data_IF_317959210581
#
_entry.id   IF_317959210581
#
_cell.length_a   1.000
_cell.length_b   1.000
_cell.length_c   1.000
_cell.angle_alpha   90.00
_cell.angle_beta   90.00
_cell.angle_gamma   90.00
#
_symmetry.space_group_name_H-M   'P 1'
#
loop_
_entity.id
_entity.type
_entity.pdbx_description
1 polymer ?
#
# COMPACT_ATOMS: atom_id res chain seq x y z
N UNK A 1 -68.48 36.63 7.60
CA UNK A 1 -67.58 35.32 8.03
C UNK A 1 -67.79 34.77 8.84
N UNK A 2 -68.70 33.52 7.64
CA UNK A 2 -67.93 32.15 6.79
C UNK A 2 -67.98 31.61 7.94
N UNK A 3 -68.78 30.33 7.93
CA UNK A 3 -69.10 28.77 8.33
C UNK A 3 -67.87 27.91 7.90
N UNK A 4 -67.78 26.48 8.63
CA UNK A 4 -67.34 25.30 7.67
C UNK A 4 -66.19 24.57 8.57
N UNK A 5 -65.83 23.46 9.12
CA UNK A 5 -66.23 21.98 8.86
C UNK A 5 -65.49 21.09 10.05
N UNK A 6 -65.92 20.05 10.52
CA UNK A 6 -65.45 19.04 10.80
C UNK A 6 -64.53 17.63 10.20
N UNK A 7 -64.07 16.55 11.04
CA UNK A 7 -63.44 15.63 10.65
C UNK A 7 -62.01 15.58 10.79
N UNK A 8 -61.33 14.40 11.28
CA UNK A 8 -61.95 13.30 11.94
C UNK A 8 -60.80 12.60 12.77
N UNK A 9 -61.44 11.44 13.70
CA UNK A 9 -60.48 10.79 14.13
C UNK A 9 -59.60 9.29 13.30
N UNK A 10 -58.43 9.40 13.83
CA UNK A 10 -57.76 8.18 13.07
C UNK A 10 -57.27 7.09 14.11
N UNK A 11 -57.98 5.36 14.16
CA UNK A 11 -57.64 5.25 15.60
C UNK A 11 -56.18 4.70 15.34
N UNK A 12 -55.58 4.08 16.48
CA UNK A 12 -54.30 3.51 16.72
C UNK A 12 -54.55 1.96 16.64
N UNK A 13 -54.24 1.13 15.70
CA UNK A 13 -54.31 -0.27 15.86
C UNK A 13 -53.06 -0.79 16.59
N UNK A 14 -53.34 -2.20 17.19
CA UNK A 14 -52.29 -2.48 18.08
C UNK A 14 -52.00 -3.62 17.26
N UNK A 15 -50.96 -4.32 17.30
CA UNK A 15 -49.87 -5.58 17.38
C UNK A 15 -50.56 -7.16 17.44
N UNK A 16 -51.26 -7.58 16.86
CA UNK A 16 -51.48 -9.00 17.21
C UNK A 16 -50.56 -10.15 17.50
N UNK A 17 -50.83 -10.55 18.80
CA UNK A 17 -50.04 -11.41 19.27
C UNK A 17 -49.43 -12.91 18.61
N UNK A 18 -48.27 -13.73 18.97
CA UNK A 18 -47.27 -14.68 19.45
C UNK A 18 -48.82 -15.79 19.06
N UNK A 19 -48.20 -16.87 18.02
CA UNK A 19 -48.64 -18.01 17.91
C UNK A 19 -47.62 -19.15 17.23
N UNK A 20 -46.93 -19.88 18.83
CA UNK A 20 -46.15 -20.65 19.03
C UNK A 20 -46.16 -21.83 17.69
N UNK A 21 -45.15 -22.46 17.44
CA UNK A 21 -44.98 -23.66 16.21
C UNK A 21 -43.52 -24.58 16.77
N UNK A 22 -44.13 -25.49 16.89
CA UNK A 22 -42.97 -26.94 17.88
C UNK A 22 -42.29 -26.78 16.45
N UNK A 23 -40.26 -27.56 16.79
CA UNK A 23 -39.62 -27.39 15.34
C UNK A 23 -39.79 -28.94 14.83
N UNK A 24 -39.70 -29.13 13.77
CA UNK A 24 -39.46 -30.24 13.08
C UNK A 24 -39.76 -29.95 11.43
N UNK A 25 -39.40 -29.53 10.57
CA UNK A 25 -39.32 -29.71 9.40
C UNK A 25 -38.27 -28.64 8.66
N UNK A 26 -37.57 -29.46 8.26
CA UNK A 26 -36.22 -28.93 7.46
C UNK A 26 -36.46 -29.58 5.81
N UNK A 27 -36.89 -28.53 5.18
CA UNK A 27 -37.04 -28.01 3.83
C UNK A 27 -36.02 -28.03 3.35
N UNK A 28 -35.22 -28.62 2.25
CA UNK A 28 -34.02 -27.77 1.37
C UNK A 28 -34.08 -27.23 0.54
N UNK A 29 -33.95 -25.83 0.67
CA UNK A 29 -33.45 -25.16 -0.91
C UNK A 29 -32.64 -25.33 -1.56
N UNK A 30 -32.57 -25.66 -2.65
CA UNK A 30 -31.65 -26.33 -3.48
C UNK A 30 -30.81 -25.14 -3.96
N UNK A 31 -29.07 -25.48 -3.58
CA UNK A 31 -27.96 -25.00 -3.51
C UNK A 31 -27.20 -25.84 -4.58
N UNK A 32 -28.27 -25.83 -6.00
CA UNK A 32 -28.33 -26.80 -7.09
C UNK A 32 -27.38 -25.64 -8.02
N UNK A 33 -27.84 -24.71 -8.06
CA UNK A 33 -27.41 -23.64 -9.42
C UNK A 33 -25.86 -23.07 -9.62
N UNK A 34 -25.66 -23.24 -8.46
CA UNK A 34 -24.40 -22.25 -8.17
C UNK A 34 -23.10 -23.10 -8.72
N UNK A 35 -23.22 -24.79 -8.17
CA UNK A 35 -22.70 -25.64 -7.97
C UNK A 35 -21.64 -26.43 -9.93
N UNK A 36 -22.34 -25.96 -10.77
CA UNK A 36 -22.43 -26.59 -11.93
C UNK A 36 -21.77 -25.88 -13.31
N UNK A 37 -20.92 -24.11 -12.63
CA UNK A 37 -20.20 -23.46 -13.28
C UNK A 37 -18.47 -23.32 -12.83
N UNK A 38 -18.46 -23.84 -11.66
CA UNK A 38 -17.48 -23.81 -11.23
C UNK A 38 -16.37 -25.09 -10.42
N UNK A 39 -16.79 -25.83 -11.35
CA UNK A 39 -15.76 -27.37 -11.04
C UNK A 39 -14.62 -27.32 -11.88
N UNK A 40 -13.58 -27.18 -10.90
CA UNK A 40 -12.61 -27.62 -11.46
C UNK A 40 -12.16 -29.32 -11.59
N UNK A 41 -11.45 -29.55 -12.75
CA UNK A 41 -10.60 -30.95 -13.06
C UNK A 41 -9.84 -30.91 -11.96
N UNK A 42 -10.03 -31.99 -11.08
CA UNK A 42 -8.82 -31.74 -9.96
C UNK A 42 -7.88 -32.69 -10.85
N UNK A 43 -7.03 -31.72 -10.73
CA UNK A 43 -5.21 -32.11 -10.65
C UNK A 43 -4.45 -31.54 -9.60
N UNK A 44 -3.64 -32.46 -8.47
CA UNK A 44 -2.85 -32.72 -7.69
C UNK A 44 -2.01 -31.46 -7.68
N UNK A 45 -2.28 -30.03 -7.70
CA UNK A 45 -0.91 -28.93 -7.08
C UNK A 45 -1.83 -28.07 -6.75
N UNK A 46 -1.66 -27.70 -4.95
CA UNK A 46 -2.50 -26.53 -4.71
C UNK A 46 -1.69 -25.01 -5.01
N UNK A 47 -1.89 -24.10 -6.10
CA UNK A 47 -1.61 -23.34 -6.21
C UNK A 47 -2.43 -22.19 -6.60
N UNK A 48 -2.48 -20.41 -5.92
CA UNK A 48 -3.67 -19.98 -6.11
C UNK A 48 -3.48 -19.11 -7.12
N UNK A 49 -4.53 -19.26 -8.05
CA UNK A 49 -4.72 -18.49 -9.27
C UNK A 49 -3.72 -17.04 -9.40
N UNK A 50 -3.59 -16.30 -8.24
CA UNK A 50 -3.00 -15.76 -8.23
C UNK A 50 -1.45 -15.71 -8.37
N UNK A 51 -0.96 -16.65 -7.98
CA UNK A 51 0.32 -16.95 -8.66
C UNK A 51 0.87 -17.29 -9.81
N UNK A 52 -0.20 -17.82 -10.72
CA UNK A 52 -0.04 -18.15 -11.99
C UNK A 52 0.18 -17.25 -13.56
N UNK A 53 -0.01 -15.86 -13.40
CA UNK A 53 0.05 -14.84 -14.01
C UNK A 53 1.53 -14.39 -14.27
N UNK A 54 2.81 -14.84 -12.91
CA UNK A 54 3.62 -14.14 -13.40
C UNK A 54 5.22 -15.41 -13.48
N UNK A 55 4.73 -16.24 -14.17
CA UNK A 55 5.99 -16.97 -14.41
C UNK A 55 5.80 -17.91 -15.83
N UNK A 56 6.83 -17.02 -16.72
CA UNK A 56 7.48 -17.73 -18.13
C UNK A 56 9.18 -17.81 -17.53
N UNK A 57 9.91 -18.72 -17.13
CA UNK A 57 10.80 -18.62 -17.11
C UNK A 57 11.57 -17.94 -18.40
N UNK A 58 12.59 -17.06 -18.61
CA UNK A 58 13.33 -16.69 -19.18
C UNK A 58 14.54 -18.01 -19.74
N UNK A 59 14.97 -18.51 -20.47
CA UNK A 59 15.98 -18.84 -20.68
C UNK A 59 17.41 -17.93 -20.72
N UNK A 60 18.26 -18.80 -20.53
CA UNK A 60 19.74 -18.00 -20.36
C UNK A 60 20.03 -16.97 -21.10
N UNK A 61 19.41 -16.08 -21.65
CA UNK A 61 19.97 -14.91 -22.34
C UNK A 61 20.29 -13.59 -21.12
N UNK A 62 21.71 -13.10 -21.37
CA UNK A 62 22.18 -11.88 -20.41
C UNK A 62 20.56 -11.08 -20.87
N UNK A 63 20.00 -11.17 -19.60
CA UNK A 63 18.61 -10.30 -19.41
C UNK A 63 19.54 -8.70 -19.39
N UNK A 64 18.98 -7.66 -20.09
CA UNK A 64 19.14 -6.23 -19.71
C UNK A 64 18.46 -5.95 -18.56
N UNK A 65 19.49 -5.63 -17.30
CA UNK A 65 18.96 -4.88 -16.81
C UNK A 65 17.69 -4.24 -16.88
N UNK A 66 16.26 -4.11 -16.25
CA UNK A 66 15.72 -2.76 -16.46
C UNK A 66 15.81 -1.66 -16.10
N UNK A 67 15.69 -0.96 -16.65
CA UNK A 67 15.27 1.00 -16.76
C UNK A 67 15.24 1.25 -15.27
N UNK A 68 14.03 0.57 -14.48
CA UNK A 68 14.01 0.87 -12.72
C UNK A 68 15.44 0.36 -11.76
N UNK A 69 15.97 -0.91 -12.91
CA UNK A 69 16.94 -1.60 -11.62
C UNK A 69 18.49 -0.56 -11.80
N UNK A 70 18.42 -0.40 -13.27
CA UNK A 70 19.82 0.31 -13.67
C UNK A 70 19.62 2.09 -12.83
N UNK A 71 18.61 2.73 -13.12
CA UNK A 71 18.19 3.91 -11.97
C UNK A 71 18.66 3.43 -11.02
N UNK A 72 17.88 2.36 -10.35
CA UNK A 72 18.04 2.45 -8.71
C UNK A 72 19.07 1.90 -8.28
N UNK A 73 20.32 1.27 -8.89
CA UNK A 73 21.61 0.78 -9.33
C UNK A 73 22.33 1.77 -8.80
N UNK A 74 22.64 3.09 -9.48
CA UNK A 74 22.82 4.31 -9.33
C UNK A 74 22.70 5.17 -8.20
N UNK A 75 21.84 4.87 -7.98
CA UNK A 75 20.79 5.70 -6.33
C UNK A 75 20.86 4.84 -5.17
N UNK A 76 21.68 3.50 -5.05
CA UNK A 76 21.12 2.58 -3.76
C UNK A 76 22.23 3.17 -2.89
N UNK A 77 21.85 2.97 -1.53
CA UNK A 77 22.66 3.22 -0.14
C UNK A 77 23.86 1.96 -0.22
N UNK A 78 24.94 1.74 0.27
CA UNK A 78 25.52 0.94 -0.09
C UNK A 78 25.93 0.65 1.47
N UNK A 79 25.32 -1.22 1.89
CA UNK A 79 25.72 -1.06 3.29
C UNK A 79 26.91 -1.90 2.92
N UNK A 80 27.69 -1.72 3.83
CA UNK A 80 29.15 -2.86 3.69
C UNK A 80 28.89 -4.24 4.70
N UNK A 81 28.52 -4.81 3.98
CA UNK A 81 28.46 -6.12 4.43
C UNK A 81 29.17 -7.55 4.00
N UNK A 82 29.73 -8.29 4.74
CA UNK A 82 29.73 -9.98 4.59
C UNK A 82 28.89 -10.92 4.29
N UNK A 83 28.20 -10.61 5.20
CA UNK A 83 27.25 -11.79 5.13
C UNK A 83 25.97 -11.17 5.51
N UNK A 84 24.85 -12.28 5.78
CA UNK A 84 23.70 -11.74 6.04
C UNK A 84 23.64 -11.25 7.22
N UNK A 85 24.10 -11.61 7.85
CA UNK A 85 24.42 -11.28 9.83
C UNK A 85 24.48 -9.81 9.99
N UNK A 86 26.05 -9.77 9.26
CA UNK A 86 26.55 -8.02 9.54
C UNK A 86 25.54 -7.13 8.66
N UNK A 87 25.12 -7.71 7.64
CA UNK A 87 23.72 -6.55 6.65
C UNK A 87 22.58 -5.81 7.69
N UNK A 88 22.02 -7.37 8.34
CA UNK A 88 21.28 -7.18 9.26
C UNK A 88 21.64 -5.99 10.41
N UNK A 89 22.42 -6.22 10.93
CA UNK A 89 22.55 -5.30 11.85
C UNK A 89 23.21 -4.05 11.87
N UNK A 90 23.59 -3.82 10.40
CA UNK A 90 24.04 -2.41 9.62
C UNK A 90 22.69 -1.60 9.34
N UNK A 91 21.62 -2.70 9.08
CA UNK A 91 20.28 -2.17 8.86
C UNK A 91 19.68 -1.66 10.20
N UNK A 92 19.64 -2.62 11.30
CA UNK A 92 19.28 -2.51 12.46
C UNK A 92 19.60 -0.56 13.04
N UNK A 93 21.17 -0.67 12.94
CA UNK A 93 21.61 0.31 13.56
C UNK A 93 20.78 1.83 12.78
N UNK A 94 20.85 1.67 11.50
CA UNK A 94 20.83 2.43 10.98
C UNK A 94 19.02 3.02 11.04
N UNK A 95 18.45 2.02 10.76
CA UNK A 95 16.69 1.86 10.73
C UNK A 95 16.09 2.44 12.12
N UNK A 96 16.90 1.61 12.96
CA UNK A 96 15.95 1.77 14.34
C UNK A 96 15.95 3.29 14.72
N UNK A 97 17.04 4.40 14.00
CA UNK A 97 17.20 5.57 14.52
C UNK A 97 16.23 6.32 14.23
N UNK A 98 15.87 6.02 12.75
CA UNK A 98 15.41 6.52 11.67
C UNK A 98 13.65 6.89 12.37
N UNK A 99 13.33 8.52 12.02
CA UNK A 99 12.04 8.61 12.05
C UNK A 99 11.04 7.90 11.75
N UNK A 100 9.89 7.45 12.69
CA UNK A 100 9.32 6.39 12.51
C UNK A 100 7.78 6.69 12.48
N UNK A 101 6.83 6.40 12.05
CA UNK A 101 5.37 6.79 12.42
C UNK A 101 4.68 6.23 13.42
N UNK A 102 4.21 6.69 13.92
CA UNK A 102 3.69 6.23 15.76
C UNK A 102 2.25 6.25 15.30
N UNK A 103 2.04 4.45 15.70
CA UNK A 103 0.46 4.07 16.06
C UNK A 103 0.29 3.39 16.73
N UNK A 104 -1.26 3.10 17.35
CA UNK A 104 -1.53 2.37 18.27
C UNK A 104 -1.53 0.46 17.33
N UNK A 105 -1.54 -0.49 17.94
CA UNK A 105 -1.56 -1.54 17.54
C UNK A 105 -2.62 -1.59 16.45
N UNK A 106 -3.77 -1.04 16.92
CA UNK A 106 -4.61 -0.85 15.57
C UNK A 106 -4.92 0.06 14.66
N UNK A 107 -3.34 0.61 14.36
CA UNK A 107 -2.65 1.70 13.21
C UNK A 107 -3.74 2.84 13.68
N UNK A 108 -3.92 3.53 14.51
CA UNK A 108 -4.91 4.80 15.25
C UNK A 108 -3.33 5.80 15.56
N UNK A 109 -3.55 6.91 14.80
CA UNK A 109 -2.48 8.29 15.31
C UNK A 109 -2.42 8.01 16.34
N UNK A 110 -0.86 8.18 17.30
CA UNK A 110 -1.30 8.71 18.66
C UNK A 110 -1.38 10.36 18.97
N UNK A 111 -2.63 10.40 19.85
CA UNK A 111 -3.12 11.59 20.16
C UNK A 111 -2.26 11.33 22.18
N UNK A 112 -1.66 12.93 22.22
CA UNK A 112 -1.83 13.31 23.71
C UNK A 112 -2.51 14.35 23.82
N UNK A 113 -2.97 14.42 25.19
CA UNK A 113 -3.51 15.54 25.59
C UNK A 113 -2.80 16.28 26.67
N UNK A 114 -2.87 17.85 26.81
CA UNK A 114 -1.92 18.28 27.42
C UNK A 114 -3.39 19.65 27.85
N UNK A 115 -3.66 19.26 28.76
CA UNK A 115 -4.72 20.60 29.51
C UNK A 115 -5.80 20.49 28.26
N UNK A 116 -6.42 21.31 27.77
CA UNK A 116 -7.80 20.97 26.86
C UNK A 116 -7.50 20.47 25.92
N UNK A 117 -6.10 20.72 24.91
CA UNK A 117 -5.50 20.20 23.76
C UNK A 117 -5.45 19.49 23.32
N UNK A 118 -5.93 18.54 22.22
CA UNK A 118 -5.14 17.45 21.86
C UNK A 118 -3.55 17.60 20.94
N UNK A 119 -2.68 16.97 21.02
CA UNK A 119 -1.49 16.92 20.12
C UNK A 119 -1.14 15.73 19.55
N UNK A 120 -0.80 15.73 17.97
CA UNK A 120 -0.45 14.79 17.62
C UNK A 120 1.19 14.02 17.86
N UNK A 121 1.44 13.51 18.39
CA UNK A 121 3.34 12.67 18.95
C UNK A 121 3.30 12.21 17.46
N UNK A 122 3.69 12.86 16.40
CA UNK A 122 4.40 12.93 15.29
C UNK A 122 5.52 13.28 14.96
N UNK A 123 6.83 12.63 14.53
CA UNK A 123 8.08 13.30 14.20
C UNK A 123 7.49 14.14 12.48
N UNK A 124 7.99 15.17 12.86
CA UNK A 124 7.66 16.29 11.13
C UNK A 124 7.96 15.44 10.00
N UNK A 125 9.35 14.75 10.10
CA UNK A 125 9.47 13.44 8.58
C UNK A 125 8.88 12.01 9.16
N UNK A 126 8.39 11.56 8.46
CA UNK A 126 8.03 10.11 9.16
C UNK A 126 8.72 9.35 8.12
N UNK A 127 9.29 7.91 7.75
CA UNK A 127 9.39 6.93 6.94
C UNK A 127 8.69 5.93 6.78
N UNK A 128 8.34 5.30 6.34
CA UNK A 128 7.35 3.99 5.93
C UNK A 128 8.52 3.16 4.58
N UNK A 129 8.51 1.79 4.76
CA UNK A 129 8.96 0.60 4.36
C UNK A 129 8.12 -0.36 3.36
N UNK A 130 9.18 -0.25 2.17
CA UNK A 130 8.47 -1.55 0.82
C UNK A 130 9.44 -2.31 0.78
N UNK A 131 9.56 -3.80 0.74
CA UNK A 131 10.28 -4.62 0.21
C UNK A 131 9.43 -5.10 -0.72
N UNK A 132 10.26 -5.32 -2.07
CA UNK A 132 10.18 -6.11 -2.81
C UNK A 132 10.81 -7.42 -3.55
N UNK A 133 10.78 -8.48 -3.73
CA UNK A 133 11.26 -9.60 -3.88
C UNK A 133 12.09 -9.54 -4.77
N UNK A 134 12.04 -8.48 -6.47
CA UNK A 134 12.91 -8.09 -7.59
C UNK A 134 13.19 -6.90 -7.16
N UNK A 135 14.35 -6.84 -7.53
CA UNK A 135 14.90 -5.65 -7.37
C UNK A 135 15.32 -5.02 -8.49
N UNK A 136 14.50 -5.53 -9.82
CA UNK A 136 14.28 -5.16 -10.96
C UNK A 136 13.17 -4.45 -11.11
N UNK A 137 12.02 -4.06 -10.11
CA UNK A 137 10.53 -3.68 -10.30
C UNK A 137 10.94 -2.38 -9.55
N UNK A 138 10.18 -1.24 -10.54
CA UNK A 138 9.83 0.33 -9.89
C UNK A 138 8.73 -0.23 -8.66
N UNK A 139 8.57 1.24 -8.47
CA UNK A 139 7.54 1.69 -7.35
C UNK A 139 5.77 1.98 -7.43
N UNK A 140 5.35 0.67 -8.55
CA UNK A 140 4.47 0.72 -9.27
C UNK A 140 3.00 0.32 -8.73
N UNK A 141 1.71 0.73 -8.71
CA UNK A 141 0.75 0.06 -8.21
C UNK A 141 0.44 -1.16 -8.97
N UNK A 142 0.15 -1.60 -8.22
CA UNK A 142 -0.78 -2.69 -9.09
C UNK A 142 -2.21 -2.49 -9.91
N UNK A 143 -3.16 -1.41 -10.34
CA UNK A 143 -3.56 -1.16 -10.64
C UNK A 143 -2.78 -0.82 -12.18
N UNK A 144 -1.58 -0.13 -12.09
CA UNK A 144 -1.00 0.25 -13.20
C UNK A 144 -0.59 -0.74 -14.00
N UNK A 145 0.26 -1.47 -13.40
CA UNK A 145 0.91 -2.66 -14.31
C UNK A 145 -0.33 -3.11 -14.73
N UNK A 146 -1.16 -3.46 -14.34
CA UNK A 146 -2.05 -4.35 -14.82
C UNK A 146 -3.05 -3.84 -15.97
N UNK A 147 -3.25 -2.03 -15.87
CA UNK A 147 -3.76 -1.63 -16.86
C UNK A 147 -1.98 -1.09 -18.09
N UNK A 148 -1.34 -1.16 -17.80
CA UNK A 148 0.02 -0.96 -18.53
C UNK A 148 0.20 -1.38 -19.83
N UNK A 149 -0.42 -2.43 -20.44
CA UNK A 149 -0.42 -3.28 -21.48
C UNK A 149 -1.51 -2.51 -22.84
N UNK A 150 -2.59 -1.47 -22.10
CA UNK A 150 -3.61 -0.66 -22.53
C UNK A 150 -2.77 0.85 -22.89
N UNK A 151 -1.38 1.28 -22.55
CA UNK A 151 -1.22 2.46 -22.56
C UNK A 151 -0.21 1.93 -23.94
N UNK A 152 -0.45 2.89 -24.85
CA UNK A 152 0.18 2.84 -25.74
C UNK A 152 1.22 3.92 -25.79
N UNK A 153 2.06 4.08 -26.79
CA UNK A 153 3.52 4.97 -26.83
C UNK A 153 3.11 6.20 -26.95
N UNK A 154 3.35 7.03 -26.50
CA UNK A 154 2.82 8.62 -26.83
C UNK A 154 1.43 9.00 -25.82
N UNK A 155 0.86 8.36 -25.89
CA UNK A 155 -0.63 8.43 -24.92
C UNK A 155 -0.30 9.71 -23.90
N UNK A 156 -1.31 10.93 -24.01
CA UNK A 156 -1.04 11.68 -23.40
C UNK A 156 -1.25 11.43 -21.89
N UNK A 157 -0.14 12.11 -20.56
CA UNK A 157 -0.79 11.91 -19.46
C UNK A 157 -2.38 12.07 -19.14
N UNK A 158 -3.05 12.91 -19.43
CA UNK A 158 -4.29 12.74 -18.88
C UNK A 158 -5.34 11.88 -19.23
N UNK A 159 -4.85 10.64 -20.55
CA UNK A 159 -5.92 10.31 -20.68
C UNK A 159 -5.25 8.88 -19.99
N UNK A 160 -4.12 8.51 -19.50
CA UNK A 160 -3.78 7.42 -18.79
C UNK A 160 -4.64 7.62 -17.26
N UNK A 161 -4.48 8.97 -17.26
CA UNK A 161 -5.16 8.91 -15.72
C UNK A 161 -6.66 8.72 -16.24
N UNK A 162 -6.94 9.20 -17.03
CA UNK A 162 -7.91 8.82 -17.33
C UNK A 162 -9.38 7.40 -16.96
N UNK A 163 -7.66 6.35 -17.98
CA UNK A 163 -7.72 5.08 -17.60
C UNK A 163 -7.79 4.33 -16.41
N UNK A 164 -7.03 5.06 -15.83
CA UNK A 164 -6.66 4.76 -14.23
C UNK A 164 -7.96 4.47 -13.60
N UNK A 165 -8.59 5.76 -13.79
CA UNK A 165 -9.70 6.20 -12.99
C UNK A 165 -10.78 5.80 -13.59
N UNK A 166 -11.19 5.35 -14.45
CA UNK A 166 -11.94 4.39 -15.18
C UNK A 166 -11.95 2.86 -14.63
N UNK A 167 -10.63 2.37 -14.56
CA UNK A 167 -10.31 1.12 -13.85
C UNK A 167 -10.45 0.64 -12.70
N UNK A 168 -9.99 1.62 -11.70
CA UNK A 168 -10.91 1.81 -10.29
C UNK A 168 -12.63 2.12 -9.86
N UNK A 169 -13.06 2.54 -10.51
CA UNK A 169 -14.68 2.73 -11.16
C UNK A 169 -14.93 1.42 -11.13
N UNK A 170 -14.72 0.99 -12.12
CA UNK A 170 -14.98 -0.33 -12.46
C UNK A 170 -14.46 -1.58 -11.26
N UNK A 171 -13.45 -1.45 -10.82
CA UNK A 171 -13.37 -2.16 -9.51
C UNK A 171 -14.11 -1.78 -8.23
N UNK A 172 -14.48 -0.44 -7.95
CA UNK A 172 -15.26 -0.06 -7.03
C UNK A 172 -16.63 -0.73 -7.05
N UNK A 173 -17.02 -0.45 -8.19
CA UNK A 173 -19.01 -0.64 -8.75
C UNK A 173 -18.64 -2.25 -8.46
N UNK A 174 -17.61 -3.01 -8.91
CA UNK A 174 -17.58 -4.60 -8.76
C UNK A 174 -18.02 -4.55 -7.06
N UNK A 175 -17.43 -4.40 -6.60
CA UNK A 175 -16.58 -4.91 -5.26
C UNK A 175 -18.13 -4.58 -4.65
N UNK A 176 -19.33 -3.11 -4.94
CA UNK A 176 -20.35 -2.53 -4.11
C UNK A 176 -21.56 -3.31 -5.07
N UNK A 177 -21.46 -4.23 -6.19
CA UNK A 177 -22.35 -4.94 -6.58
C UNK A 177 -22.31 -6.24 -5.91
N UNK A 178 -20.97 -7.18 -5.87
CA UNK A 178 -20.99 -8.12 -5.20
C UNK A 178 -21.37 -8.40 -3.20
N UNK A 179 -21.34 -7.02 -2.88
CA UNK A 179 -21.75 -6.83 -1.56
C UNK A 179 -20.57 -6.46 -0.56
N UNK A 180 -19.28 -6.90 -1.34
CA UNK A 180 -18.28 -7.10 -0.49
C UNK A 180 -17.42 -5.73 0.73
N UNK A 181 -18.28 -4.60 0.10
CA UNK A 181 -17.98 -3.40 0.66
C UNK A 181 -19.42 -2.80 1.43
N UNK A 182 -20.24 -2.86 2.48
CA UNK A 182 -21.07 -2.29 2.54
C UNK A 182 -20.72 -1.27 3.50
N UNK A 183 -21.65 0.59 3.48
CA UNK A 183 -21.16 1.56 4.53
C UNK A 183 -19.95 1.61 4.61
N UNK A 184 -18.89 1.30 3.55
CA UNK A 184 -17.62 2.32 3.57
C UNK A 184 -17.74 3.07 2.61
N UNK A 185 -16.67 4.50 2.80
CA UNK A 185 -16.19 5.39 1.82
C UNK A 185 -15.51 4.89 0.75
N UNK A 186 -15.44 5.37 -0.33
CA UNK A 186 -14.88 4.57 -1.65
C UNK A 186 -13.13 4.53 -1.36
N UNK A 187 -12.96 4.80 -0.45
CA UNK A 187 -11.46 5.16 -0.20
C UNK A 187 -11.11 3.82 0.73
N UNK A 188 -12.09 3.71 1.93
CA UNK A 188 -12.10 2.75 2.83
C UNK A 188 -12.37 1.33 1.72
N UNK A 189 -13.28 1.59 0.65
CA UNK A 189 -13.64 -0.20 0.35
C UNK A 189 -11.77 -0.05 -0.40
N UNK A 190 -11.28 0.82 -0.68
CA UNK A 190 -9.76 0.67 -1.99
C UNK A 190 -8.96 -0.66 -0.57
N UNK A 191 -9.11 0.28 0.17
CA UNK A 191 -7.83 -0.36 1.51
C UNK A 191 -7.90 -1.83 1.79
N UNK A 192 -9.38 -1.73 1.70
CA UNK A 192 -9.89 -3.51 2.13
C UNK A 192 -9.48 -4.24 0.93
N UNK A 193 -10.09 -3.87 -0.39
CA UNK A 193 -9.55 -4.64 -1.74
C UNK A 193 -8.29 -4.75 -1.94
N UNK A 194 -7.64 -3.42 -1.72
CA UNK A 194 -5.88 -3.85 -1.66
C UNK A 194 -5.40 -4.67 -0.69
N UNK A 195 -5.77 -5.18 -0.01
CA UNK A 195 -5.37 -5.98 1.13
C UNK A 195 -6.21 -7.03 1.06
N UNK A 196 -6.64 -7.81 0.46
CA UNK A 196 -7.80 -8.79 -0.67
C UNK A 196 -6.50 -8.89 -1.44
N UNK A 197 -5.30 -8.53 -2.25
CA UNK A 197 -5.07 -8.59 -3.46
C UNK A 197 -5.69 -8.23 -4.54
N UNK A 198 -6.86 -7.18 -4.61
CA UNK A 198 -6.99 -6.74 -5.92
C UNK A 198 -6.14 -5.21 -6.28
N UNK A 199 -6.16 -5.02 -7.98
CA UNK A 199 -5.70 -4.39 -8.39
C UNK A 199 -6.49 -3.03 -8.22
N UNK A 200 -5.33 -1.93 -7.02
CA UNK A 200 -5.40 -0.63 -6.68
C UNK A 200 -4.36 0.22 -7.37
N UNK A 201 -4.71 1.54 -6.83
CA UNK A 201 -3.75 2.22 -7.17
C UNK A 201 -2.80 2.52 -5.57
N UNK A 202 -2.93 2.08 -4.57
CA UNK A 202 -2.02 2.18 -3.31
C UNK A 202 -1.13 1.67 -3.60
N UNK A 203 -0.25 1.89 -2.91
CA UNK A 203 1.02 1.64 -2.97
C UNK A 203 1.23 0.94 -1.21
N UNK A 204 1.51 -0.40 -0.96
CA UNK A 204 1.19 -1.03 0.24
C UNK A 204 3.09 -0.51 0.51
N UNK A 205 3.04 0.60 1.76
CA UNK A 205 4.17 0.54 3.14
C UNK A 205 3.67 -0.14 4.24
N UNK A 206 5.19 -0.53 4.80
CA UNK A 206 4.67 -0.54 6.63
C UNK A 206 5.51 0.40 7.14
N UNK A 207 5.22 0.83 8.42
CA UNK A 207 5.83 1.81 9.44
C UNK A 207 7.00 0.60 10.13
N UNK A 208 7.11 -0.35 9.63
CA UNK A 208 8.33 -1.13 10.38
C UNK A 208 8.81 -1.78 9.28
N UNK A 209 10.14 -1.61 9.21
CA UNK A 209 11.75 -1.76 8.51
C UNK A 209 11.93 -3.43 8.16
N UNK A 210 11.32 -4.02 9.33
CA UNK A 210 11.67 -5.64 9.58
C UNK A 210 10.07 -6.32 8.82
N UNK A 211 9.24 -5.83 8.83
CA UNK A 211 7.91 -6.47 8.27
C UNK A 211 8.58 -6.19 6.38
N UNK A 212 9.04 -4.99 6.04
CA UNK A 212 9.52 -4.67 4.48
C UNK A 212 10.35 -5.57 4.23
N UNK A 213 11.50 -5.59 5.22
CA UNK A 213 12.68 -6.94 5.01
C UNK A 213 11.97 -8.13 4.77
N UNK A 214 11.27 -8.49 5.48
CA UNK A 214 10.46 -9.69 5.52
C UNK A 214 9.74 -9.84 3.98
N UNK A 215 8.83 -9.07 2.91
CA UNK A 215 8.51 -8.48 2.10
C UNK A 215 9.58 -8.74 1.07
N UNK A 216 10.71 -8.32 1.33
CA UNK A 216 11.67 -7.99 0.07
C UNK A 216 12.12 -10.13 -0.49
N UNK A 217 12.34 -10.53 1.66
CA UNK A 217 13.24 -11.76 1.45
C UNK A 217 12.08 -13.15 1.16
N UNK A 218 10.94 -12.83 0.99
CA UNK A 218 9.72 -13.93 1.59
C UNK A 218 9.99 -14.94 0.32
N UNK A 219 9.99 -14.23 -0.74
CA UNK A 219 9.88 -15.34 -2.05
C UNK A 219 11.05 -14.64 -3.26
N UNK A 220 11.10 -15.22 -4.18
CA UNK A 220 11.74 -15.48 -5.20
C UNK A 220 13.23 -15.46 -4.99
N UNK A 221 13.71 -16.44 -4.11
CA UNK A 221 15.06 -16.69 -3.82
C UNK A 221 16.54 -16.47 -4.91
N UNK A 222 16.09 -16.77 -6.26
CA UNK A 222 16.97 -16.58 -6.93
C UNK A 222 17.34 -15.30 -7.06
N UNK A 223 16.70 -14.12 -7.02
CA UNK A 223 16.72 -12.47 -7.40
C UNK A 223 17.15 -12.04 -6.60
N UNK A 224 17.69 -10.87 -6.52
CA UNK A 224 17.93 -9.52 -5.56
C UNK A 224 16.65 -8.92 -5.81
N UNK A 225 16.69 -8.42 -4.00
CA UNK A 225 15.37 -8.26 -3.44
C UNK A 225 16.00 -6.73 -3.27
N UNK A 226 15.16 -5.21 -2.89
CA UNK A 226 15.21 -4.35 -3.11
C UNK A 226 14.33 -3.57 -1.98
N UNK A 227 14.77 -3.32 -0.84
CA UNK A 227 14.01 -2.18 0.43
C UNK A 227 13.85 -0.85 0.12
N UNK A 228 12.33 -0.65 -0.32
CA UNK A 228 12.63 0.72 0.12
C UNK A 228 12.49 2.14 0.71
N UNK A 229 12.84 2.84 1.63
CA UNK A 229 12.42 4.12 2.39
C UNK A 229 12.18 5.38 1.92
N UNK A 230 10.75 5.54 2.23
CA UNK A 230 9.86 6.43 2.04
C UNK A 230 9.66 7.66 2.80
N UNK A 231 10.07 8.99 2.55
CA UNK A 231 9.72 9.86 3.13
C UNK A 231 8.15 10.13 3.12
N UNK A 232 6.89 10.21 4.05
CA UNK A 232 5.77 11.15 3.33
C UNK A 232 5.39 11.77 5.00
N UNK A 233 4.73 12.76 4.62
CA UNK A 233 4.17 13.77 5.45
C UNK A 233 3.30 13.62 6.08
N UNK A 234 2.42 13.15 7.09
CA UNK A 234 1.37 12.66 8.25
C UNK A 234 0.54 13.34 8.35
N UNK A 235 1.06 15.28 7.88
CA UNK A 235 -0.08 16.46 7.77
C UNK A 235 -0.86 16.56 6.57
N UNK A 236 -0.29 15.81 5.76
CA UNK A 236 -1.13 15.68 4.67
C UNK A 236 -2.26 14.72 4.50
N UNK A 237 -1.95 13.61 5.01
CA UNK A 237 -3.11 12.81 5.29
C UNK A 237 -4.28 13.89 6.83
N UNK A 238 -4.25 14.73 7.16
CA UNK A 238 -4.90 15.53 8.25
C UNK A 238 -4.98 16.51 7.33
N UNK A 239 -4.79 17.06 6.18
CA UNK A 239 -5.57 17.87 5.37
C UNK A 239 -6.16 17.13 4.20
N UNK A 240 -6.03 15.93 4.19
CA UNK A 240 -6.43 15.20 2.72
C UNK A 240 -8.30 15.16 2.85
N UNK A 241 -8.85 15.16 1.89
CA UNK A 241 -10.38 15.65 1.89
C UNK A 241 -11.04 14.33 1.77
N UNK A 242 -11.86 14.66 2.95
CA UNK A 242 -12.70 13.44 3.34
C UNK A 242 -13.71 13.16 2.37
N UNK A 243 -13.74 12.06 1.48
CA UNK A 243 -14.87 12.09 0.80
C UNK A 243 -16.52 12.69 1.05
N UNK A 244 -16.52 13.66 0.83
CA UNK A 244 -18.25 14.02 1.16
C UNK A 244 -18.99 13.39 -0.38
N UNK A 245 -19.43 11.97 0.10
CA UNK A 245 -20.08 11.41 -1.23
C UNK A 245 -19.90 10.41 -2.06
N UNK A 246 -19.07 9.26 -1.27
CA UNK A 246 -19.54 8.23 -2.45
C UNK A 246 -18.37 7.65 -3.30
N UNK A 247 -17.39 8.92 -3.65
CA UNK A 247 -16.16 8.62 -4.88
C UNK A 247 -14.84 9.20 -4.26
N UNK A 248 -13.77 8.77 -5.11
CA UNK A 248 -12.28 9.17 -4.67
C UNK A 248 -12.06 11.14 -4.54
N UNK A 249 -11.55 11.16 -3.49
CA UNK A 249 -11.08 12.91 -3.49
C UNK A 249 -10.48 13.19 -4.71
N UNK A 250 -9.86 12.32 -5.51
CA UNK A 250 -8.80 12.57 -6.91
C UNK A 250 -9.48 12.62 -7.88
N UNK A 251 -11.37 11.81 -7.98
CA UNK A 251 -11.83 11.54 -8.91
C UNK A 251 -12.87 12.73 -9.00
N UNK A 252 -12.85 13.71 -7.85
CA UNK A 252 -13.95 14.96 -7.79
C UNK A 252 -13.09 16.28 -8.14
N UNK A 253 -12.26 16.05 -8.75
CA UNK A 253 -11.15 17.25 -8.67
C UNK A 253 -11.44 18.35 -7.57
N UNK A 254 -11.16 17.55 -6.43
CA UNK A 254 -10.59 18.45 -5.43
C UNK A 254 -9.38 18.31 -4.97
N UNK A 255 -8.44 18.01 -5.88
CA UNK A 255 -7.06 17.84 -5.57
C UNK A 255 -6.13 18.60 -6.60
N UNK A 256 -6.01 19.98 -6.58
CA UNK A 256 -5.23 20.45 -7.56
C UNK A 256 -3.78 19.99 -7.88
N UNK A 257 -3.72 19.72 -7.08
CA UNK A 257 -2.03 19.11 -6.57
C UNK A 257 -1.63 17.05 -6.72
N UNK A 258 -2.51 17.07 -7.50
CA UNK A 258 -2.99 14.95 -7.44
C UNK A 258 -1.86 14.41 -7.47
N UNK A 259 -1.31 15.09 -9.13
CA UNK A 259 0.28 14.50 -9.78
C UNK A 259 1.39 14.73 -9.05
N UNK A 260 1.52 15.94 -8.23
CA UNK A 260 2.37 16.53 -7.55
C UNK A 260 2.72 15.56 -6.19
N UNK A 261 1.43 14.80 -5.16
CA UNK A 261 1.65 14.59 -3.94
C UNK A 261 1.36 13.20 -3.77
N UNK A 262 2.52 12.89 -2.64
CA UNK A 262 2.33 11.58 -1.99
C UNK A 262 1.72 11.44 -0.38
N UNK A 263 0.28 11.36 -0.69
CA UNK A 263 -0.49 11.12 0.99
C UNK A 263 -0.44 9.70 1.65
N UNK A 264 0.06 9.97 2.44
CA UNK A 264 0.35 8.38 3.19
C UNK A 264 -1.35 8.06 3.25
N UNK A 265 -1.92 7.22 3.47
CA UNK A 265 -3.03 7.34 4.13
C UNK A 265 -2.99 6.22 4.96
N UNK A 266 -3.40 6.98 6.42
CA UNK A 266 -3.61 6.23 7.89
C UNK A 266 -4.99 6.30 8.12
N UNK A 267 -5.27 4.84 7.52
CA UNK A 267 -6.61 4.08 8.07
C UNK A 267 -6.72 3.63 9.56
N UNK A 268 -6.98 3.33 10.23
CA UNK A 268 -6.76 2.47 11.31
C UNK A 268 -7.49 0.96 10.46
N UNK A 269 -6.48 -0.17 10.89
CA UNK A 269 -6.44 -1.35 10.49
C UNK A 269 -7.62 -2.27 10.59
N UNK A 270 -8.37 -2.60 9.79
CA UNK A 270 -9.40 -3.23 9.77
C UNK A 270 -9.48 -4.94 10.18
N UNK A 271 -8.19 -6.20 10.00
CA UNK A 271 -8.31 -7.13 10.60
C UNK A 271 -6.84 -7.45 10.94
N UNK A 272 -6.64 -8.60 11.20
CA UNK A 272 -5.41 -9.11 12.01
C UNK A 272 -4.00 -9.34 10.91
N UNK A 273 -4.29 -9.47 9.66
CA UNK A 273 -2.98 -9.13 8.70
C UNK A 273 -2.63 -7.83 8.56
N UNK A 274 -3.49 -6.89 8.44
CA UNK A 274 -3.24 -5.40 8.57
C UNK A 274 -2.42 -4.59 9.71
N UNK A 275 -2.60 -5.58 11.09
CA UNK A 275 -2.56 -5.39 12.23
C UNK A 275 -0.19 -6.18 12.14
N UNK A 276 -0.69 -7.40 11.65
CA UNK A 276 0.60 -8.08 11.63
C UNK A 276 1.63 -7.04 10.91
N UNK A 277 1.40 -7.00 10.10
CA UNK A 277 2.18 -6.05 8.79
C UNK A 277 2.15 -4.85 9.45
N UNK A 278 1.80 -4.11 9.86
CA UNK A 278 1.45 -3.41 10.54
C UNK A 278 1.72 -1.98 9.09
N UNK A 279 0.88 -1.95 8.26
CA UNK A 279 -0.09 -2.26 6.86
C UNK A 279 -0.28 -0.53 6.52
N UNK A 280 -0.09 -0.04 6.27
CA UNK A 280 -0.70 1.35 5.91
C UNK A 280 -0.28 1.66 3.88
N UNK A 281 -1.00 2.65 3.23
CA UNK A 281 -0.85 3.14 2.26
C UNK A 281 -0.13 4.32 1.38
N UNK A 282 0.47 4.35 0.17
CA UNK A 282 0.68 5.37 0.05
C UNK A 282 0.22 5.46 -1.02
N UNK A 283 -0.57 6.97 -1.83
CA UNK A 283 -1.50 7.12 -2.68
C UNK A 283 -1.00 8.87 -3.56
N UNK A 284 -0.96 8.70 -4.39
CA UNK A 284 -0.97 9.97 -5.21
C UNK A 284 -1.11 10.23 -6.73
N UNK A 285 -1.21 11.08 -7.56
CA UNK A 285 -1.27 10.90 -8.95
C UNK A 285 -0.41 10.28 -9.39
N UNK A 286 -0.42 9.93 -10.88
CA UNK A 286 0.52 9.08 -11.74
C UNK A 286 1.75 10.43 -12.28
N UNK A 287 2.63 9.92 -11.78
CA UNK A 287 4.26 10.80 -11.89
C UNK A 287 4.30 11.42 -13.53
N UNK A 288 4.13 13.13 -13.55
CA UNK A 288 4.20 13.20 -14.90
C UNK A 288 5.22 14.44 -14.61
N UNK A 289 5.69 15.14 -16.19
CA UNK A 289 6.65 16.04 -16.47
C UNK A 289 5.66 17.40 -16.63
N UNK A 290 5.03 17.47 -16.71
CA UNK A 290 4.14 18.48 -16.85
C UNK A 290 3.71 19.29 -15.42
N UNK A 291 3.54 20.56 -15.63
CA UNK A 291 4.14 21.56 -14.34
C UNK A 291 4.90 21.66 -13.43
N UNK A 292 5.79 21.23 -13.91
CA UNK A 292 7.09 22.23 -12.65
C UNK A 292 7.84 20.52 -11.97
N UNK A 293 7.64 19.77 -12.70
CA UNK A 293 7.75 18.48 -11.69
C UNK A 293 9.58 18.11 -11.88
N UNK A 294 10.42 17.90 -11.36
CA UNK A 294 11.68 18.50 -10.90
C UNK A 294 12.31 16.52 -12.19
N UNK A 295 12.38 16.73 -13.13
CA UNK A 295 13.31 16.03 -13.97
C UNK A 295 14.10 14.86 -13.08
N UNK A 296 14.06 13.74 -13.33
CA UNK A 296 15.50 12.92 -13.20
C UNK A 296 16.36 13.28 -14.08
N UNK A 297 17.54 13.59 -13.69
CA UNK A 297 18.62 13.44 -15.20
C UNK A 297 19.25 12.15 -15.10
N UNK A 298 19.65 11.83 -16.82
CA UNK A 298 20.46 10.47 -16.74
C UNK A 298 21.80 10.92 -15.81
N UNK A 299 22.69 9.60 -15.43
CA UNK A 299 24.06 9.58 -15.08
C UNK A 299 24.71 10.39 -16.59
N UNK A 300 25.59 10.52 -16.43
CA UNK A 300 26.98 10.71 -17.84
C UNK A 300 26.44 12.73 -18.51
N UNK A 301 27.50 12.30 -19.21
CA UNK A 301 27.69 14.02 -19.94
C UNK A 301 26.13 14.24 -20.74
N UNK A 302 25.80 14.99 -20.56
CA UNK A 302 24.69 15.77 -21.37
C UNK A 302 23.80 15.71 -20.55
N UNK A 303 23.50 15.50 -19.13
CA UNK A 303 22.10 15.74 -18.57
C UNK A 303 20.72 15.68 -18.52
N UNK A 304 21.03 14.73 -20.01
CA UNK A 304 19.42 14.97 -20.54
C UNK A 304 18.23 14.23 -19.10
N UNK A 305 17.10 14.64 -19.50
CA UNK A 305 16.03 14.32 -18.52
C UNK A 305 15.01 13.42 -19.11
N UNK A 306 15.28 12.31 -17.76
CA UNK A 306 13.70 11.34 -18.23
C UNK A 306 12.67 11.56 -18.73
N UNK A 307 12.32 10.72 -19.85
CA UNK A 307 11.35 11.13 -20.48
C UNK A 307 10.07 10.55 -19.45
N UNK A 308 8.63 11.00 -19.87
CA UNK A 308 7.53 10.11 -18.67
C UNK A 308 7.65 8.83 -19.08
N UNK A 309 7.51 8.28 -19.71
CA UNK A 309 7.46 6.62 -19.68
C UNK A 309 8.84 6.14 -18.64
N UNK A 310 10.04 6.51 -19.04
CA UNK A 310 11.05 6.09 -18.19
C UNK A 310 10.85 6.24 -16.69
N UNK A 311 10.34 7.66 -15.83
CA UNK A 311 9.96 7.88 -14.89
C UNK A 311 8.61 6.85 -14.18
N UNK A 312 7.60 6.66 -15.26
CA UNK A 312 7.01 5.42 -14.72
C UNK A 312 7.09 4.58 -14.50
N UNK A 313 8.44 3.79 -15.39
CA UNK A 313 8.98 2.60 -15.09
C UNK A 313 9.61 2.59 -13.82
N UNK A 314 10.08 3.59 -13.06
CA UNK A 314 10.92 3.51 -11.90
C UNK A 314 9.48 3.62 -10.77
N UNK A 315 8.73 5.04 -10.75
CA UNK A 315 7.51 5.19 -9.99
C UNK A 315 6.46 5.90 -10.11
N UNK A 316 4.93 4.77 -10.17
CA UNK A 316 3.73 5.48 -10.17
C UNK A 316 3.32 6.77 -9.73
N UNK A 317 4.12 7.02 -8.12
CA UNK A 317 3.89 8.22 -7.29
C UNK A 317 5.55 9.13 -7.43
N UNK A 318 4.82 10.21 -7.21
CA UNK A 318 5.83 11.89 -7.58
C UNK A 318 6.93 11.29 -6.15
N UNK A 319 8.00 10.91 -6.04
CA UNK A 319 9.36 10.33 -5.14
C UNK A 319 10.12 10.72 -5.56
N UNK A 320 11.38 11.52 -4.53
CA UNK A 320 12.15 11.80 -5.10
C UNK A 320 13.32 10.69 -5.34
N UNK A 321 14.40 10.12 -5.79
CA UNK A 321 15.04 9.39 -5.54
C UNK A 321 16.50 10.13 -5.65
N UNK A 322 17.20 11.37 -4.43
CA UNK A 322 18.26 11.47 -5.08
C UNK A 322 19.39 10.47 -5.40
N UNK A 323 20.57 10.68 -5.70
CA UNK A 323 22.17 10.12 -5.42
C UNK A 323 22.73 10.38 -4.08
N UNK A 324 22.89 9.06 -3.40
CA UNK A 324 23.85 9.07 -2.02
C UNK A 324 24.86 9.93 -2.10
N UNK A 325 25.41 10.63 -1.08
CA UNK A 325 26.95 11.10 -1.46
C UNK A 325 27.61 10.33 -1.28
N UNK A 326 29.15 10.12 -1.95
CA UNK A 326 29.78 9.68 -2.16
C UNK A 326 30.32 8.96 -0.74
N UNK A 327 30.21 8.15 0.10
CA UNK A 327 31.36 7.36 0.67
C UNK A 327 29.80 8.00 2.70
N UNK A 328 28.39 8.12 2.21
CA UNK A 328 27.75 8.18 3.31
C UNK A 328 27.19 6.78 3.94
N UNK A 329 27.33 6.50 5.04
CA UNK A 329 26.79 5.62 5.64
C UNK A 329 25.14 5.88 5.68
N UNK A 330 24.38 4.31 6.32
CA UNK A 330 23.33 4.39 5.74
C UNK A 330 22.17 5.57 6.88
N UNK A 331 23.16 5.83 8.22
CA UNK A 331 22.70 6.78 8.85
C UNK A 331 22.70 8.30 8.83
N UNK A 332 24.22 8.58 8.07
CA UNK A 332 24.47 9.90 7.66
C UNK A 332 23.36 9.90 6.10
N UNK A 333 22.97 9.12 5.53
CA UNK A 333 21.86 9.09 4.13
C UNK A 333 20.50 9.66 4.96
N UNK A 334 19.95 8.52 5.97
CA UNK A 334 18.91 9.10 6.62
C UNK A 334 18.84 10.37 7.39
N UNK A 335 19.58 10.65 7.89
CA UNK A 335 20.01 12.35 8.60
C UNK A 335 20.07 13.20 7.54
N UNK A 336 20.83 13.09 6.21
CA UNK A 336 20.38 13.95 5.14
C UNK A 336 19.33 14.11 4.68
N UNK A 337 18.28 12.88 4.37
CA UNK A 337 16.97 13.23 4.10
C UNK A 337 16.30 13.50 5.44
N UNK A 338 16.49 13.65 6.32
CA UNK A 338 15.30 13.87 7.55
C UNK A 338 15.60 15.84 7.18
N UNK A 339 17.02 15.87 7.29
CA UNK A 339 17.39 17.94 7.29
C UNK A 339 16.60 17.79 5.83
N UNK A 340 16.71 17.41 4.45
CA UNK A 340 16.23 17.69 3.61
C UNK A 340 14.73 18.50 3.13
N UNK A 341 14.07 16.71 3.97
CA UNK A 341 12.59 17.15 4.86
C UNK A 341 12.33 18.42 5.72
N UNK A 342 13.28 18.71 6.67
CA UNK A 342 12.70 19.69 7.51
C UNK A 342 12.86 21.29 6.77
N UNK A 343 14.00 21.21 5.40
CA UNK A 343 14.09 22.24 4.88
C UNK A 343 13.18 22.97 3.75
N UNK A 344 12.81 21.16 3.22
CA UNK A 344 11.72 21.53 2.34
C UNK A 344 10.31 22.23 2.84
N UNK A 345 10.21 21.92 4.14
CA UNK A 345 8.76 22.34 4.96
C UNK A 345 8.66 24.03 5.79
N UNK A 346 10.28 24.21 5.47
CA UNK A 346 10.34 25.66 6.34
C UNK A 346 9.99 26.78 5.43
N UNK A 347 11.02 26.25 4.35
CA UNK A 347 10.84 27.31 2.81
C UNK A 347 9.93 26.71 1.74
N UNK A 348 8.45 26.48 2.37
CA UNK A 348 7.28 26.24 1.96
C UNK A 348 6.40 27.63 1.29
N UNK A 349 7.03 29.06 1.72
CA UNK A 349 6.56 29.96 0.89
C UNK A 349 7.48 31.08 0.03
N UNK A 350 8.83 30.35 -0.41
CA UNK A 350 9.64 31.22 -1.17
C UNK A 350 10.66 30.23 -2.24
N UNK A 351 10.45 29.31 -1.71
CA UNK A 351 11.12 28.24 -3.05
C UNK A 351 11.02 26.97 -3.06
N UNK A 352 9.47 26.55 -3.12
CA UNK A 352 8.64 25.10 -2.87
C UNK A 352 9.86 23.80 -3.50
N UNK A 353 9.70 22.97 -2.49
CA UNK A 353 10.59 21.97 -3.19
C UNK A 353 9.66 21.26 -3.55
N UNK A 354 9.70 20.76 -5.20
CA UNK A 354 8.06 20.86 -6.44
C UNK A 354 8.79 18.62 -5.68
N UNK A 355 8.67 18.37 -4.43
CA UNK A 355 8.71 17.22 -4.59
C UNK A 355 8.15 16.81 -3.33
N UNK A 356 6.68 16.32 -3.18
CA UNK A 356 6.01 15.80 -2.28
C UNK A 356 6.73 14.81 -1.31
N UNK A 357 7.50 14.03 -1.78
CA UNK A 357 8.09 13.05 -0.92
C UNK A 357 9.60 12.48 -1.36
N UNK A 358 10.46 11.90 -0.56
CA UNK A 358 11.85 11.42 -0.78
C UNK A 358 11.88 9.98 -0.80
N UNK A 359 12.68 9.19 -1.43
CA UNK A 359 13.24 7.81 -0.77
C UNK A 359 14.78 7.51 -1.44
N UNK A 360 14.79 6.59 -0.63
CA UNK A 360 16.08 5.79 -1.31
C UNK A 360 15.61 4.47 -0.95
N UNK A 361 16.41 3.66 -1.67
CA UNK A 361 16.83 2.10 -1.81
C UNK A 361 18.16 1.26 -1.09
N UNK A 362 17.79 0.36 -0.53
CA UNK A 362 18.71 -0.82 -0.05
C UNK A 362 18.34 -2.15 -1.35
N UNK A 363 19.68 -2.20 -1.84
CA UNK A 363 19.74 -3.81 -2.66
C UNK A 363 19.85 -4.81 -1.54
N UNK A 364 19.55 -6.00 -1.62
CA UNK A 364 19.23 -6.94 -0.51
C UNK A 364 19.90 -7.95 -1.75
N UNK A 365 21.11 -8.73 -1.49
CA UNK A 365 21.45 -9.85 -2.55
C UNK A 365 20.54 -11.16 -2.17
N UNK A 366 20.03 -11.68 -3.07
CA UNK A 366 19.52 -13.22 -3.50
C UNK A 366 20.34 -13.88 -2.34
N UNK A 367 21.50 -14.22 -2.30
CA UNK A 367 22.22 -15.08 -1.34
C UNK A 367 22.26 -14.95 -0.06
N UNK A 368 21.06 -13.63 0.49
CA UNK A 368 21.25 -13.45 1.71
C UNK A 368 19.82 -13.72 2.38
N UNK A 369 18.88 -13.55 1.25
CA UNK A 369 17.39 -14.07 1.60
C UNK A 369 16.78 -14.99 2.74
N UNK A 370 17.52 -16.84 2.55
CA UNK A 370 17.38 -17.57 3.65
C UNK A 370 17.98 -16.89 4.66
N UNK A 371 19.40 -16.79 5.20
CA UNK A 371 19.38 -16.37 6.62
C UNK A 371 18.82 -15.17 7.16
N UNK A 372 18.47 -13.65 6.11
CA UNK A 372 17.39 -13.09 6.79
C UNK A 372 16.17 -13.57 6.95
N UNK A 373 15.31 -14.54 6.37
CA UNK A 373 13.98 -15.03 6.83
C UNK A 373 14.03 -15.35 7.95
N UNK A 374 15.37 -15.99 8.28
CA UNK A 374 15.97 -16.60 9.63
C UNK A 374 15.89 -15.82 10.81
N UNK A 375 16.75 -14.91 10.13
CA UNK A 375 16.89 -13.88 11.60
C UNK A 375 15.75 -12.97 11.50
N UNK A 376 14.82 -12.48 10.97
CA UNK A 376 13.32 -12.18 11.47
C UNK A 376 12.58 -13.09 11.83
N UNK A 377 12.80 -14.15 11.67
CA UNK A 377 11.68 -15.11 11.92
C UNK A 377 12.44 -15.21 13.87
N UNK A 378 13.23 -15.38 14.26
CA UNK A 378 13.49 -15.35 15.76
C UNK A 378 13.41 -13.60 16.21
N UNK A 379 12.99 -13.05 15.86
CA UNK A 379 12.52 -11.95 16.15
C UNK A 379 10.79 -11.72 16.12
N UNK A 380 10.44 -12.93 15.55
CA UNK A 380 9.01 -13.31 15.71
C UNK A 380 8.18 -12.58 14.30
N UNK A 381 9.28 -12.23 13.57
CA UNK A 381 8.27 -12.24 11.91
C UNK A 381 8.28 -13.09 11.23
N UNK A 382 7.93 -14.27 11.32
CA UNK A 382 7.66 -15.62 10.73
C UNK A 382 6.27 -15.29 9.54
N UNK A 383 5.94 -16.54 8.31
CA UNK A 383 5.02 -16.60 7.83
C UNK A 383 3.40 -16.60 8.34
N UNK A 384 3.27 -17.15 9.71
CA UNK A 384 2.06 -17.20 10.12
C UNK A 384 1.95 -16.17 11.10
N UNK A 385 3.44 -15.29 11.22
CA UNK A 385 3.13 -13.77 12.13
C UNK A 385 2.80 -12.60 11.15
N UNK A 386 3.04 -12.98 10.01
CA UNK A 386 2.89 -11.59 8.52
C UNK A 386 1.99 -11.79 8.18
N UNK A 387 0.84 -13.76 8.24
CA UNK A 387 0.22 -14.08 7.57
C UNK A 387 -1.03 -14.87 8.72
N UNK A 388 -1.58 -14.28 9.90
CA UNK A 388 -2.02 -14.75 10.66
C UNK A 388 -3.21 -16.16 10.31
N UNK A 389 -3.23 -17.12 9.69
CA UNK A 389 -4.13 -18.27 10.03
C UNK A 389 -5.15 -18.16 10.68
N UNK A 390 -6.30 -17.11 10.19
CA UNK A 390 -7.25 -16.72 11.35
C UNK A 390 -8.28 -17.94 11.70
N UNK A 391 -8.71 -18.51 10.34
CA UNK A 391 -9.25 -19.78 10.21
C UNK A 391 -9.00 -21.27 10.65
N UNK A 392 -7.50 -21.27 10.74
CA UNK A 392 -7.13 -22.40 11.26
C UNK A 392 -6.97 -22.25 13.01
N UNK A 393 -6.20 -21.44 12.96
CA UNK A 393 -6.58 -20.23 15.13
C UNK A 393 -7.61 -20.88 15.36
N UNK A 394 -9.11 -20.32 14.78
CA UNK A 394 -10.14 -20.69 15.41
C UNK A 394 -11.17 -22.00 15.22
N UNK A 395 -10.29 -22.96 14.54
CA UNK A 395 -10.33 -24.75 14.68
C UNK A 395 -10.26 -25.01 15.90
N UNK A 396 -8.69 -24.67 15.89
CA UNK A 396 -7.76 -25.09 17.62
C UNK A 396 -8.67 -24.18 18.38
N UNK A 397 -8.69 -23.22 18.61
CA UNK A 397 -9.68 -22.36 19.59
C UNK A 397 -10.90 -22.72 20.22
N UNK A 398 -11.62 -23.24 18.80
CA UNK A 398 -13.14 -24.03 19.83
C UNK A 398 -12.40 -25.02 20.47
N UNK A 399 -11.57 -26.03 19.66
CA UNK A 399 -11.32 -27.18 20.30
C UNK A 399 -10.91 -27.23 21.51
N UNK A 400 -9.83 -26.51 21.43
CA UNK A 400 -9.27 -26.01 23.62
C UNK A 400 -10.25 -25.14 24.43
N UNK A 401 -11.38 -24.44 23.77
CA UNK A 401 -12.06 -24.20 24.34
C UNK A 401 -13.43 -25.32 24.88
N UNK A 402 -13.75 -26.38 24.13
CA UNK A 402 -14.49 -27.51 24.93
C UNK A 402 -13.84 -28.81 25.19
N UNK A 403 -12.52 -28.56 25.60
CA UNK A 403 -11.68 -29.53 26.16
C UNK A 403 -12.25 -29.00 27.41
N UNK A 404 -12.50 -29.84 28.36
CA UNK A 404 -13.23 -29.78 29.85
C UNK A 404 -12.06 -29.43 31.25
#
# INVERSE_FOLDING_TARGET
>A
MLRLVGRGTRRFRAPPALLSVNPATCIPVQAGALQRALRPRHSKAGSCLYCRVMTQPPGDALVKPSFADEFFSEREVHIPATDAASFYAALAEGMDAAPHFNHTTTGNIVEFKSGQRRFLRQPDVTFFFRGQADASFGLNSSLYRMITPSIKEGMAHRDIERLLNEAENRVLAAAQEHGIVRGLTALECLTVLQHHGAPTRLIDVSSDWRVALYFAVETDDARDARLFVLSAQHGRWLRFPRADGGGLAWQQGKFQQWDTEVVPILLPFSDARMVAQRGFFLAGGLVTNAHGHRQYRRSGEGGATLTQEEMRQISTLAVKFPVPRQQEDLAATIASFVEAERLAKSKAGKYETRWSSRGFSVKIPARWKNELRALLAEEGLSRDAIYPPLDEVRRLLQHVARTP
#
